data_IF_818142512010
#
_entry.id   IF_818142512010
#
_cell.length_a   1.000
_cell.length_b   1.000
_cell.length_c   1.000
_cell.angle_alpha   90.00
_cell.angle_beta   90.00
_cell.angle_gamma   90.00
#
_symmetry.space_group_name_H-M   'P 1'
#
loop_
_entity.id
_entity.type
_entity.pdbx_description
1 polymer ?
#
# COMPACT_ATOMS: atom_id res chain seq x y z
N UNK A 1 -4.63 -13.23 2.09
CA UNK A 1 -5.91 -12.47 2.02
C UNK A 1 -5.85 -12.70 0.24
N UNK A 2 -6.77 -13.08 -0.41
CA UNK A 2 -7.29 -13.27 -1.69
C UNK A 2 -7.56 -11.67 -1.99
N UNK A 3 -7.06 -11.77 -3.64
CA UNK A 3 -6.92 -10.63 -4.06
C UNK A 3 -7.90 -10.35 -5.11
N UNK A 4 -8.11 -11.26 -6.63
CA UNK A 4 -8.88 -11.76 -7.01
C UNK A 4 -9.21 -12.74 -7.57
N UNK A 5 -10.20 -13.88 -7.59
CA UNK A 5 -10.33 -15.50 -7.73
C UNK A 5 -10.01 -15.90 -6.68
N UNK A 6 -9.01 -16.70 -7.62
CA UNK A 6 -7.69 -17.35 -7.36
C UNK A 6 -6.45 -17.22 -6.17
N UNK A 7 -5.95 -15.45 -6.65
CA UNK A 7 -4.95 -15.17 -6.60
C UNK A 7 -4.27 -14.61 -5.09
N UNK A 8 -3.20 -14.72 -4.63
CA UNK A 8 -2.68 -13.88 -3.23
C UNK A 8 -2.02 -13.21 -3.87
N UNK A 9 -2.14 -12.12 -2.88
CA UNK A 9 -0.62 -10.82 -2.24
C UNK A 9 -0.33 -11.00 -0.88
N UNK A 10 0.72 -11.57 -0.75
CA UNK A 10 1.69 -12.19 0.26
C UNK A 10 2.50 -10.50 0.11
N UNK A 11 2.34 -9.92 1.99
CA UNK A 11 3.54 -9.05 1.82
C UNK A 11 4.84 -9.93 1.92
N UNK A 12 5.72 -8.96 1.34
CA UNK A 12 7.19 -9.68 1.05
C UNK A 12 8.21 -8.69 1.33
N UNK A 13 7.91 -7.55 1.47
CA UNK A 13 8.30 -6.45 2.64
C UNK A 13 7.80 -5.37 3.19
N UNK A 14 8.22 -4.88 4.47
CA UNK A 14 7.51 -3.97 5.20
C UNK A 14 8.57 -2.91 5.71
N UNK A 15 8.08 -1.60 5.90
CA UNK A 15 9.15 -0.93 6.21
C UNK A 15 7.83 0.91 7.22
N UNK A 16 8.43 1.02 8.04
CA UNK A 16 7.62 1.87 8.70
C UNK A 16 8.58 2.95 9.19
N UNK A 17 8.30 4.02 9.17
CA UNK A 17 9.20 5.59 9.70
C UNK A 17 8.19 5.83 10.97
N UNK A 18 8.84 6.06 12.37
CA UNK A 18 7.92 6.64 13.20
C UNK A 18 8.57 8.14 13.62
N UNK A 19 7.96 9.26 13.54
CA UNK A 19 8.31 10.35 13.68
C UNK A 19 7.81 11.22 14.97
N UNK A 20 6.78 10.41 15.92
CA UNK A 20 6.41 11.08 16.89
C UNK A 20 5.67 10.02 17.44
N UNK A 21 5.82 9.83 19.24
CA UNK A 21 4.86 8.82 19.82
C UNK A 21 3.27 8.79 19.32
N UNK A 22 2.42 8.49 20.05
CA UNK A 22 1.06 8.07 20.07
C UNK A 22 0.76 7.60 21.49
N UNK A 23 -0.37 8.13 22.32
CA UNK A 23 -0.66 7.90 23.65
C UNK A 23 -1.75 6.69 23.62
N UNK A 24 -1.72 5.80 24.66
CA UNK A 24 -3.42 5.11 24.54
C UNK A 24 -4.26 6.16 24.57
N UNK A 25 -5.42 5.95 23.71
CA UNK A 25 -6.32 6.76 23.96
C UNK A 25 -6.63 7.52 22.78
N UNK A 26 -5.24 7.81 22.19
CA UNK A 26 -5.09 8.34 20.66
C UNK A 26 -5.60 7.70 19.59
N UNK A 27 -6.59 8.65 19.21
CA UNK A 27 -7.57 8.08 18.05
C UNK A 27 -6.30 8.72 16.74
N UNK A 28 -6.32 7.84 15.74
CA UNK A 28 -5.51 8.02 14.17
C UNK A 28 -6.26 7.67 13.25
N UNK A 29 -5.80 8.62 12.50
CA UNK A 29 -6.20 8.48 10.96
C UNK A 29 -5.12 7.74 9.95
N UNK A 30 -5.57 6.54 9.45
CA UNK A 30 -4.78 5.46 8.53
C UNK A 30 -5.21 6.34 6.81
N UNK A 31 -4.20 6.75 6.48
CA UNK A 31 -4.55 7.30 4.67
C UNK A 31 -3.63 6.41 4.32
N UNK A 32 -4.34 5.41 3.14
CA UNK A 32 -3.35 4.54 2.78
C UNK A 32 -3.45 4.78 1.18
N UNK A 33 -2.09 4.72 0.08
CA UNK A 33 -2.89 5.09 -0.81
C UNK A 33 -1.83 3.66 -1.79
N UNK A 34 -2.48 3.28 -2.65
CA UNK A 34 -1.89 2.14 -3.64
C UNK A 34 -1.07 2.82 -5.40
N UNK A 35 0.43 2.56 -4.83
CA UNK A 35 0.89 2.45 -6.58
C UNK A 35 0.79 1.47 -7.31
N UNK A 36 -0.05 1.48 -8.33
CA UNK A 36 0.10 0.78 -9.67
C UNK A 36 1.11 0.00 -10.57
N UNK A 37 1.70 -0.79 -9.92
CA UNK A 37 3.52 -0.59 -10.65
C UNK A 37 3.21 -1.69 -12.03
N UNK A 38 3.90 -1.01 -13.10
CA UNK A 38 4.07 -1.83 -14.50
C UNK A 38 4.47 -3.67 -14.19
N UNK A 39 4.39 -3.84 -12.62
CA UNK A 39 5.08 -5.24 -12.41
C UNK A 39 3.89 -6.21 -11.60
N UNK A 40 4.17 -7.34 -11.26
CA UNK A 40 2.90 -8.20 -10.62
C UNK A 40 2.94 -8.14 -9.45
N UNK A 41 3.02 -6.92 -8.08
CA UNK A 41 3.49 -6.65 -7.33
C UNK A 41 2.59 -5.20 -7.13
N UNK A 42 1.67 -5.33 -5.81
CA UNK A 42 0.99 -3.80 -4.96
C UNK A 42 2.05 -3.33 -3.96
N UNK A 43 1.91 -1.66 -4.08
CA UNK A 43 3.04 -0.90 -3.14
C UNK A 43 1.76 -0.52 -2.79
N UNK A 44 1.72 -0.82 -1.19
CA UNK A 44 0.72 -0.02 -0.54
C UNK A 44 2.08 1.42 0.15
N UNK A 45 0.94 2.25 0.83
CA UNK A 45 2.10 3.39 1.46
C UNK A 45 0.95 3.84 2.17
N UNK A 46 1.39 4.01 3.66
CA UNK A 46 0.67 4.28 4.69
C UNK A 46 1.25 5.92 5.30
N UNK A 47 0.40 6.33 5.77
CA UNK A 47 0.36 7.91 6.17
C UNK A 47 -0.68 7.90 7.56
N UNK A 48 0.18 7.53 9.07
CA UNK A 48 -0.68 7.43 9.91
C UNK A 48 -0.52 8.88 11.03
N UNK A 49 -1.72 9.58 11.19
CA UNK A 49 -1.89 11.30 11.49
C UNK A 49 -2.73 10.71 13.00
N UNK A 50 -2.41 11.52 13.90
CA UNK A 50 -2.73 11.81 15.07
C UNK A 50 -4.30 12.42 14.94
N UNK A 51 -5.43 12.25 15.05
CA UNK A 51 -6.64 12.58 14.56
C UNK A 51 -7.54 14.07 14.94
N UNK A 52 -6.69 14.52 16.04
CA UNK A 52 -6.91 15.85 16.88
C UNK A 52 -5.85 16.79 16.75
N UNK A 53 -4.65 16.30 16.38
CA UNK A 53 -3.87 17.20 16.09
C UNK A 53 -3.61 17.52 15.18
N UNK A 54 -3.44 16.00 13.77
CA UNK A 54 -3.28 16.34 12.42
C UNK A 54 -1.88 15.77 12.19
N UNK A 55 -0.64 15.76 13.31
CA UNK A 55 0.42 15.86 13.19
C UNK A 55 0.71 14.11 12.53
N UNK A 56 1.82 14.42 11.89
CA UNK A 56 2.15 13.13 11.03
C UNK A 56 3.13 12.43 12.51
N UNK A 57 2.18 10.71 12.64
CA UNK A 57 2.77 9.94 13.47
C UNK A 57 3.96 9.29 12.43
N UNK A 58 3.67 8.24 11.90
CA UNK A 58 3.78 7.54 10.97
C UNK A 58 3.85 7.42 9.78
N UNK A 59 5.01 7.01 8.58
CA UNK A 59 4.79 6.72 7.27
C UNK A 59 5.13 5.09 7.09
N UNK A 60 4.03 4.61 6.46
CA UNK A 60 4.29 2.56 6.21
C UNK A 60 4.25 2.41 5.37
N UNK A 61 5.12 1.48 4.43
CA UNK A 61 5.04 0.85 3.31
C UNK A 61 5.25 -0.54 3.49
N UNK A 62 4.56 -1.03 2.32
CA UNK A 62 4.43 -2.71 2.42
C UNK A 62 4.30 -3.23 1.05
N UNK A 63 5.21 -4.13 0.34
CA UNK A 63 4.96 -4.11 -0.90
C UNK A 63 4.50 -5.78 -1.01
N UNK A 64 3.92 -6.18 -1.95
CA UNK A 64 2.64 -7.33 -2.19
C UNK A 64 3.11 -8.00 -3.22
N UNK A 65 3.48 -9.25 -3.62
CA UNK A 65 4.04 -9.79 -4.67
C UNK A 65 2.54 -10.57 -5.20
N UNK A 66 2.00 -10.62 -6.24
CA UNK A 66 1.19 -11.45 -6.70
C UNK A 66 1.36 -12.87 -6.71
N UNK A 67 0.83 -13.89 -6.56
CA UNK A 67 0.99 -14.93 -6.82
C UNK A 67 -0.20 -15.89 -6.75
N UNK A 68 -0.05 -17.39 -7.51
CA UNK A 68 -1.24 -17.82 -7.79
C UNK A 68 -1.46 -18.77 -6.81
N UNK A 69 -2.59 -19.90 -6.69
CA UNK A 69 -3.38 -20.22 -5.51
C UNK A 69 -2.05 -21.76 -5.11
N UNK A 70 -1.20 -22.15 -5.47
CA UNK A 70 0.26 -22.46 -5.51
C UNK A 70 1.37 -21.86 -5.34
N UNK A 71 0.90 -20.62 -4.70
CA UNK A 71 2.14 -19.23 -4.07
C UNK A 71 3.31 -19.25 -5.58
N UNK A 72 3.01 -19.63 -6.70
CA UNK A 72 3.79 -18.79 -7.47
C UNK A 72 3.75 -17.80 -8.24
N UNK A 73 4.65 -17.42 -8.17
CA UNK A 73 4.84 -15.49 -8.58
C UNK A 73 4.17 -15.79 -9.93
N UNK A 74 3.28 -14.74 -10.24
CA UNK A 74 2.89 -14.63 -11.68
C UNK A 74 3.62 -13.62 -12.45
N UNK A 75 3.81 -13.94 -13.88
CA UNK A 75 4.87 -12.80 -14.36
C UNK A 75 4.16 -11.29 -14.74
N UNK A 76 2.69 -12.06 -15.24
CA UNK A 76 1.75 -10.82 -15.15
C UNK A 76 0.86 -10.56 -14.76
N UNK A 77 -0.33 -9.26 -14.32
CA UNK A 77 -0.81 -8.95 -13.64
C UNK A 77 -1.88 -9.61 -14.10
N UNK A 78 -2.68 -10.75 -14.07
CA UNK A 78 -4.08 -11.42 -14.34
C UNK A 78 -5.21 -9.88 -14.98
N UNK A 79 -5.85 -10.66 -16.12
CA UNK A 79 -7.04 -9.45 -16.76
C UNK A 79 -7.92 -9.31 -15.70
N UNK A 80 -8.36 -10.39 -14.46
CA UNK A 80 -9.31 -9.73 -13.57
C UNK A 80 -8.71 -8.61 -12.89
N UNK A 81 -7.89 -8.85 -12.70
CA UNK A 81 -6.83 -8.25 -11.44
C UNK A 81 -7.09 -6.28 -12.45
N UNK A 82 -6.39 -6.64 -13.22
CA UNK A 82 -6.14 -5.52 -14.17
C UNK A 82 -7.87 -4.43 -14.18
N UNK A 83 -8.86 -5.35 -14.64
CA UNK A 83 -10.02 -4.50 -14.44
C UNK A 83 -10.81 -4.23 -12.90
N UNK A 84 -9.96 -4.78 -12.10
CA UNK A 84 -9.96 -4.16 -10.46
C UNK A 84 -9.58 -3.01 -10.39
N UNK A 85 -8.21 -2.58 -10.90
CA UNK A 85 -7.02 -1.80 -11.13
C UNK A 85 -7.87 -0.94 -11.32
N UNK A 86 -8.29 -1.04 -13.14
CA UNK A 86 -9.11 -0.17 -13.90
C UNK A 86 -10.23 0.52 -13.09
N UNK A 87 -11.35 -0.06 -12.67
CA UNK A 87 -12.31 0.28 -12.02
C UNK A 87 -11.34 1.17 -10.83
N UNK A 88 -10.84 1.08 -10.13
CA UNK A 88 -10.01 1.90 -9.21
C UNK A 88 -9.47 3.08 -9.56
N UNK A 89 -9.12 2.95 -10.23
CA UNK A 89 -8.40 4.56 -11.16
C UNK A 89 -9.31 5.09 -11.56
N UNK A 90 -10.52 4.33 -11.94
CA UNK A 90 -11.60 5.60 -12.41
C UNK A 90 -12.27 5.96 -11.51
N UNK A 91 -12.63 5.27 -10.07
CA UNK A 91 -13.73 5.43 -8.93
C UNK A 91 -13.07 6.31 -8.03
N UNK A 92 -11.69 6.03 -7.90
CA UNK A 92 -10.68 6.20 -6.38
C UNK A 92 -9.31 6.49 -7.01
N UNK A 93 -9.26 7.22 -7.66
CA UNK A 93 -8.43 8.17 -8.20
C UNK A 93 -7.60 9.07 -6.95
N UNK A 94 -7.91 9.07 -6.20
CA UNK A 94 -7.40 10.30 -5.12
C UNK A 94 -6.71 9.10 -4.09
N UNK A 95 -6.93 7.52 -3.81
CA UNK A 95 -6.29 6.64 -3.24
C UNK A 95 -4.67 6.16 -3.80
N UNK A 96 -4.28 6.96 -5.70
CA UNK A 96 -3.10 6.49 -6.33
C UNK A 96 -2.23 7.89 -6.07
N UNK A 97 -1.42 6.81 -6.44
CA UNK A 97 0.21 7.56 -6.12
C UNK A 97 1.35 6.88 -7.46
N UNK A 98 1.83 7.64 -7.38
CA UNK A 98 3.47 7.21 -7.83
C UNK A 98 4.70 7.01 -7.07
N UNK A 99 3.97 7.27 -5.74
CA UNK A 99 5.23 6.76 -4.95
C UNK A 99 6.17 7.75 -4.68
N UNK A 100 6.73 8.91 -5.17
CA UNK A 100 7.78 9.66 -5.36
C UNK A 100 7.84 10.30 -3.44
N UNK A 101 6.45 10.65 -3.31
CA UNK A 101 6.86 11.42 -1.81
C UNK A 101 7.12 10.50 -0.66
N UNK A 102 6.24 9.32 -1.04
CA UNK A 102 6.97 8.38 -0.26
C UNK A 102 8.20 7.88 -0.06
N UNK A 103 8.94 7.44 -0.74
CA UNK A 103 10.14 6.67 -1.13
C UNK A 103 11.10 7.60 -0.45
N UNK A 104 11.20 9.05 -0.96
CA UNK A 104 12.65 9.63 0.22
C UNK A 104 12.25 9.65 1.46
N UNK A 105 11.34 9.19 2.39
CA UNK A 105 10.94 9.42 3.64
C UNK A 105 12.13 7.71 4.15
N UNK A 106 12.13 6.59 3.29
CA UNK A 106 13.09 5.90 3.26
C UNK A 106 13.89 5.41 2.70
N UNK A 107 14.63 6.41 2.18
CA UNK A 107 15.68 6.74 1.63
C UNK A 107 16.87 7.72 1.87
N UNK A 108 16.43 8.32 3.20
CA UNK A 108 17.39 9.23 4.14
C UNK A 108 18.16 8.47 4.79
N UNK A 109 19.31 8.03 4.28
CA UNK A 109 20.80 7.43 5.45
C UNK A 109 21.51 8.30 5.52
#
# INVERSE_FOLDING_TARGET
MLVSGSMMAPVVQSACRHYTYVRFEDELFLITKLKVANSPKLVFYYELRNYRSKKLVAIGKTTHVLVDSQLEMVLNIPTELQKDLETIKKEYEYILTDGMKYEKCFHAV
#
